data_IF_305597535034
#
_entry.id   IF_305597535034
#
_cell.length_a   1.000
_cell.length_b   1.000
_cell.length_c   1.000
_cell.angle_alpha   90.00
_cell.angle_beta   90.00
_cell.angle_gamma   90.00
#
_symmetry.space_group_name_H-M   'P 1'
#
loop_
_entity.id
_entity.type
_entity.pdbx_description
1 polymer ?
#
# COMPACT_ATOMS: atom_id res chain seq x y z
N UNK A 1 -7.92 -7.18 -30.54
CA UNK A 1 -8.03 -7.33 -28.70
C UNK A 1 -9.36 -7.80 -28.48
N UNK A 2 -8.97 -9.07 -28.07
CA UNK A 2 -10.33 -9.83 -27.51
C UNK A 2 -11.03 -8.80 -26.16
N UNK A 3 -12.20 -7.90 -26.62
CA UNK A 3 -12.78 -7.58 -25.04
C UNK A 3 -12.81 -8.72 -24.29
N UNK A 4 -11.81 -8.80 -23.08
CA UNK A 4 -12.19 -9.40 -22.27
C UNK A 4 -13.38 -9.82 -21.48
N UNK A 5 -14.15 -8.89 -21.47
CA UNK A 5 -15.84 -8.67 -20.54
C UNK A 5 -15.11 -8.19 -19.27
N UNK A 6 -13.98 -8.55 -19.06
CA UNK A 6 -14.04 -8.08 -17.73
C UNK A 6 -14.08 -6.23 -17.29
N UNK A 7 -15.04 -5.60 -16.78
CA UNK A 7 -15.24 -4.77 -16.37
C UNK A 7 -15.07 -4.02 -15.01
N UNK A 8 -14.38 -2.82 -14.29
CA UNK A 8 -14.17 -2.60 -12.99
C UNK A 8 -15.20 -1.46 -12.63
N UNK A 9 -15.62 -1.44 -11.16
CA UNK A 9 -16.36 -0.80 -10.73
C UNK A 9 -15.55 -0.19 -9.49
N UNK A 10 -15.70 1.46 -9.00
CA UNK A 10 -14.76 1.58 -8.49
C UNK A 10 -16.27 2.24 -7.11
N UNK A 11 -15.66 1.78 -6.03
CA UNK A 11 -16.53 2.57 -4.31
C UNK A 11 -15.80 3.28 -3.21
N UNK A 12 -16.40 4.09 -3.42
CA UNK A 12 -15.26 4.82 -1.83
C UNK A 12 -16.24 5.14 -0.43
N UNK A 13 -15.41 4.95 0.28
CA UNK A 13 -15.85 5.27 1.57
C UNK A 13 -14.69 6.15 2.33
N UNK A 14 -14.74 7.14 3.51
CA UNK A 14 -13.94 8.15 4.25
C UNK A 14 -13.60 7.07 5.24
N UNK A 15 -12.11 7.29 5.18
CA UNK A 15 -11.22 6.85 6.84
C UNK A 15 -11.25 7.93 7.45
N UNK A 16 -12.02 7.89 8.31
CA UNK A 16 -12.06 9.25 9.12
C UNK A 16 -12.10 8.52 10.72
N UNK A 17 -12.40 9.82 11.82
CA UNK A 17 -12.78 8.57 13.37
C UNK A 17 -13.57 7.68 13.45
N UNK A 18 -14.67 7.99 12.57
CA UNK A 18 -15.82 7.33 12.89
C UNK A 18 -16.17 6.26 11.76
N UNK A 19 -14.94 5.57 10.65
CA UNK A 19 -15.04 4.68 9.62
C UNK A 19 -15.12 3.26 11.04
N UNK A 20 -15.92 2.08 10.20
CA UNK A 20 -16.49 0.77 10.49
C UNK A 20 -16.40 0.35 10.14
N UNK A 21 -15.35 -1.13 9.72
CA UNK A 21 -15.30 -1.67 9.10
C UNK A 21 -16.65 -2.54 8.97
N UNK A 22 -17.06 -3.36 7.27
CA UNK A 22 -18.90 -3.62 7.68
C UNK A 22 -18.40 -5.66 7.96
N UNK A 23 -19.66 -5.45 8.73
CA UNK A 23 -19.48 -7.05 9.35
C UNK A 23 -19.75 -8.27 8.39
N UNK A 24 -19.97 -7.92 7.25
CA UNK A 24 -20.18 -9.16 6.05
C UNK A 24 -19.35 -9.40 5.45
N UNK A 25 -18.35 -7.88 4.93
CA UNK A 25 -17.69 -7.95 3.69
C UNK A 25 -16.21 -7.51 3.72
N UNK A 26 -15.85 -7.11 4.81
CA UNK A 26 -14.59 -6.36 4.87
C UNK A 26 -13.85 -6.55 5.84
N UNK A 27 -13.12 -8.22 5.64
CA UNK A 27 -12.49 -8.68 6.44
C UNK A 27 -11.22 -8.02 6.99
N UNK A 28 -10.33 -7.64 5.69
CA UNK A 28 -8.52 -7.37 5.62
C UNK A 28 -8.26 -6.26 4.61
N UNK A 29 -8.78 -5.16 5.13
CA UNK A 29 -7.65 -4.37 4.91
C UNK A 29 -7.07 -3.79 5.64
N UNK A 30 -5.71 -3.26 5.61
CA UNK A 30 -4.64 -3.30 6.53
C UNK A 30 -4.78 -2.15 7.65
N UNK A 31 -5.94 -1.49 7.59
CA UNK A 31 -6.18 -0.71 8.34
C UNK A 31 -7.58 -0.69 9.38
N UNK A 32 -8.07 -2.05 8.74
CA UNK A 32 -9.32 -2.23 9.36
C UNK A 32 -8.95 -2.75 10.86
N UNK A 33 -7.86 -3.68 11.09
CA UNK A 33 -7.12 -3.67 12.78
C UNK A 33 -7.17 -2.57 13.78
N UNK A 34 -6.92 -1.31 12.66
CA UNK A 34 -7.03 -0.09 13.90
C UNK A 34 -8.39 0.33 13.96
N UNK A 35 -9.20 -0.17 13.22
CA UNK A 35 -10.83 0.45 13.36
C UNK A 35 -11.67 -0.97 14.10
N UNK A 36 -11.13 -1.71 14.85
CA UNK A 36 -12.18 -2.70 15.40
C UNK A 36 -11.90 -2.48 17.22
N UNK A 37 -12.49 -3.09 17.84
CA UNK A 37 -12.53 -3.35 19.57
C UNK A 37 -13.08 -1.88 19.96
N UNK A 38 -13.08 -1.48 21.35
CA UNK A 38 -13.03 -0.36 22.32
C UNK A 38 -12.84 0.54 21.96
N UNK A 39 -11.16 0.68 21.68
CA UNK A 39 -10.70 1.47 21.15
C UNK A 39 -10.25 2.14 19.93
N UNK A 40 -11.47 1.71 19.27
CA UNK A 40 -11.64 2.06 17.37
C UNK A 40 -11.12 3.52 17.41
N UNK A 41 -12.56 4.23 17.95
CA UNK A 41 -12.23 5.49 17.64
C UNK A 41 -11.19 6.79 18.16
N UNK A 42 -10.62 6.20 19.25
CA UNK A 42 -9.43 6.68 19.73
C UNK A 42 -7.99 6.17 19.07
N UNK A 43 -7.71 5.04 18.22
CA UNK A 43 -7.01 4.26 17.50
C UNK A 43 -6.89 5.27 16.32
N UNK A 44 -8.07 5.73 15.71
CA UNK A 44 -8.22 6.24 14.45
C UNK A 44 -7.56 7.87 14.47
N UNK A 45 -8.44 8.22 15.30
CA UNK A 45 -7.95 9.95 15.59
C UNK A 45 -6.66 10.47 16.35
N UNK A 46 -5.85 9.43 16.78
CA UNK A 46 -4.54 9.37 17.29
C UNK A 46 -3.58 8.55 15.73
N UNK A 47 -4.07 7.55 14.94
CA UNK A 47 -3.68 7.71 13.20
C UNK A 47 -3.41 8.99 12.60
N UNK A 48 -4.80 9.11 12.34
CA UNK A 48 -5.21 10.39 11.83
C UNK A 48 -4.52 11.49 12.09
N UNK A 49 -4.02 12.32 13.48
CA UNK A 49 -3.91 12.83 14.04
C UNK A 49 -2.12 13.34 13.89
N UNK A 50 -1.44 11.93 13.53
CA UNK A 50 0.37 11.34 13.60
C UNK A 50 -0.23 12.31 11.84
N UNK A 51 -0.52 11.45 11.21
CA UNK A 51 -0.67 11.67 9.22
C UNK A 51 -0.74 13.57 9.44
N UNK A 52 -1.68 14.21 9.77
CA UNK A 52 -1.37 15.57 9.94
C UNK A 52 0.02 16.15 10.31
N UNK A 53 0.38 16.08 11.58
CA UNK A 53 0.91 16.27 12.40
C UNK A 53 2.78 15.78 11.06
N UNK A 54 3.13 14.55 10.85
CA UNK A 54 3.39 14.28 9.58
C UNK A 54 3.97 14.87 8.76
N UNK A 55 2.54 15.24 7.89
CA UNK A 55 2.36 15.79 6.77
C UNK A 55 3.00 17.79 6.83
N UNK A 56 2.73 17.96 7.94
CA UNK A 56 3.02 19.41 8.31
C UNK A 56 4.37 19.61 8.37
N UNK A 57 4.53 18.47 9.32
CA UNK A 57 6.34 18.57 9.25
C UNK A 57 7.55 18.55 8.24
N UNK A 58 6.83 17.42 7.31
CA UNK A 58 7.40 17.70 5.95
C UNK A 58 7.07 18.90 4.83
N UNK A 59 5.78 19.60 4.80
CA UNK A 59 5.37 20.73 4.35
C UNK A 59 5.20 22.20 5.74
N UNK A 60 6.61 22.34 5.83
CA UNK A 60 7.01 22.96 6.78
C UNK A 60 6.92 24.76 5.97
N UNK A 61 7.27 24.51 5.00
CA UNK A 61 7.11 26.15 4.42
C UNK A 61 5.57 27.06 4.92
N UNK A 62 5.93 28.22 4.82
CA UNK A 62 4.74 28.85 5.26
C UNK A 62 3.33 28.48 6.61
N UNK A 63 4.55 27.52 7.32
CA UNK A 63 3.63 26.46 8.09
C UNK A 63 4.14 26.84 10.02
N UNK A 64 4.18 27.49 10.20
CA UNK A 64 5.18 28.42 11.35
C UNK A 64 4.85 27.39 12.61
N UNK A 65 3.01 27.23 12.84
CA UNK A 65 2.74 26.32 13.83
C UNK A 65 2.48 25.03 13.43
N UNK A 66 2.76 24.65 12.29
CA UNK A 66 2.61 23.14 12.07
C UNK A 66 1.26 22.28 12.00
N UNK A 67 -0.11 23.49 12.04
CA UNK A 67 -0.96 22.75 12.03
C UNK A 67 -1.98 23.38 10.59
N UNK A 68 -1.04 23.70 9.63
CA UNK A 68 -1.53 24.19 8.14
C UNK A 68 -2.39 23.32 7.39
N UNK A 69 -1.80 22.31 7.58
CA UNK A 69 -2.61 21.17 6.41
C UNK A 69 -3.28 19.89 7.40
N UNK A 70 -4.49 19.45 6.89
CA UNK A 70 -5.01 18.06 6.97
C UNK A 70 -4.90 17.12 5.41
N UNK A 71 -5.06 15.93 6.30
CA UNK A 71 -5.11 15.14 5.21
C UNK A 71 -6.62 14.32 5.40
N UNK A 72 -7.52 13.67 4.55
CA UNK A 72 -8.49 13.74 4.29
C UNK A 72 -8.22 12.01 3.49
N UNK A 73 -8.66 10.84 3.85
CA UNK A 73 -7.98 9.79 3.46
C UNK A 73 -9.15 9.44 2.92
N UNK A 74 -9.58 8.42 2.04
CA UNK A 74 -10.64 8.13 1.35
C UNK A 74 -10.12 6.26 1.12
N UNK A 75 -10.84 5.13 1.21
CA UNK A 75 -10.56 3.93 0.65
C UNK A 75 -11.57 3.91 -0.24
N UNK A 76 -10.67 3.53 -1.31
CA UNK A 76 -11.15 3.38 -2.61
C UNK A 76 -11.07 1.66 -2.80
N UNK A 77 -12.37 1.49 -3.04
CA UNK A 77 -12.17 -0.34 -3.23
C UNK A 77 -12.77 -0.55 -4.82
N UNK A 78 -12.14 -1.39 -5.34
CA UNK A 78 -11.71 -1.99 -6.87
C UNK A 78 -12.41 -2.82 -6.79
N UNK A 79 -13.39 -3.17 -7.43
CA UNK A 79 -14.48 -4.67 -7.86
C UNK A 79 -14.30 -4.83 -9.50
N UNK A 80 -13.68 -6.33 -9.45
CA UNK A 80 -13.45 -6.91 -10.65
C UNK A 80 -15.11 -7.59 -10.98
N UNK A 81 -15.96 -7.50 -12.11
CA UNK A 81 -16.45 -8.75 -12.73
C UNK A 81 -16.20 -8.94 -14.36
N UNK A 82 -16.70 -10.24 -13.95
CA UNK A 82 -16.03 -11.14 -15.48
C UNK A 82 -16.76 -11.58 -16.52
N UNK A 83 -18.26 -10.94 -16.52
CA UNK A 83 -19.38 -10.27 -17.46
C UNK A 83 -20.25 -9.55 -17.08
N UNK A 84 -21.58 -9.37 -17.63
CA UNK A 84 -22.52 -8.38 -17.26
C UNK A 84 -23.51 -9.02 -16.28
N UNK A 85 -23.57 -10.35 -15.82
CA UNK A 85 -24.37 -10.74 -15.03
C UNK A 85 -23.54 -11.44 -13.85
N UNK A 86 -22.41 -11.34 -13.92
CA UNK A 86 -21.49 -12.24 -12.79
C UNK A 86 -21.50 -10.92 -11.57
N UNK A 87 -21.43 -11.18 -10.40
CA UNK A 87 -21.06 -10.86 -9.40
C UNK A 87 -20.26 -10.32 -9.24
N UNK A 88 -19.91 -8.98 -8.41
CA UNK A 88 -18.53 -8.30 -8.66
C UNK A 88 -17.85 -8.82 -7.53
N UNK A 89 -16.56 -9.37 -7.78
CA UNK A 89 -15.71 -9.67 -6.90
C UNK A 89 -14.36 -8.74 -6.03
N UNK A 90 -14.38 -8.12 -4.74
CA UNK A 90 -13.39 -7.40 -4.50
C UNK A 90 -11.79 -7.38 -4.83
N UNK A 91 -11.42 -6.72 -5.62
CA UNK A 91 -10.16 -7.03 -6.31
C UNK A 91 -8.82 -5.95 -5.35
N UNK A 92 -9.35 -4.80 -5.56
CA UNK A 92 -8.04 -4.79 -4.63
C UNK A 92 -8.57 -3.23 -3.87
N UNK A 93 -7.96 -2.72 -2.97
CA UNK A 93 -8.93 -1.55 -1.76
C UNK A 93 -7.34 -1.12 -1.90
N UNK A 94 -7.42 0.25 -2.13
CA UNK A 94 -6.37 1.93 -1.38
C UNK A 94 -6.48 2.44 -0.89
N UNK A 95 -5.64 3.71 -0.31
CA UNK A 95 -5.90 4.60 0.24
C UNK A 95 -5.71 5.72 -0.73
N UNK A 96 -6.69 6.59 -1.15
CA UNK A 96 -6.15 8.18 -1.57
C UNK A 96 -6.06 9.44 -0.53
N UNK A 97 -5.22 9.91 -0.74
CA UNK A 97 -5.17 11.26 0.29
C UNK A 97 -5.91 12.23 -0.30
N UNK A 98 -6.71 13.51 0.20
CA UNK A 98 -6.34 14.82 -0.57
C UNK A 98 -5.74 15.79 0.63
N UNK A 99 -5.09 16.47 0.55
CA UNK A 99 -4.86 17.58 1.26
C UNK A 99 -5.74 19.04 1.29
N UNK A 100 -6.10 19.29 2.68
CA UNK A 100 -6.78 19.94 2.55
C UNK A 100 -5.68 21.80 3.64
N UNK A 101 -5.79 22.75 3.07
CA UNK A 101 -5.03 23.82 3.49
C UNK A 101 -6.21 24.70 3.94
N UNK A 102 -6.17 24.20 5.29
CA UNK A 102 -6.96 25.03 6.38
C UNK A 102 -7.09 26.49 6.49
N UNK A 103 -5.61 27.10 6.44
CA UNK A 103 -5.42 28.21 5.73
C UNK A 103 -6.61 29.00 4.19
N UNK A 104 -5.77 28.54 3.39
CA UNK A 104 -6.46 28.79 2.09
C UNK A 104 -7.88 28.69 1.57
N UNK A 105 -8.43 27.62 2.77
CA UNK A 105 -9.55 27.23 2.46
C UNK A 105 -9.43 25.61 1.18
N UNK A 106 -8.36 25.67 0.58
CA UNK A 106 -8.12 24.86 -0.52
C UNK A 106 -7.89 23.31 -0.25
N UNK A 107 -8.48 22.70 -1.42
CA UNK A 107 -8.26 20.96 -1.77
C UNK A 107 -7.27 21.11 -2.80
N UNK A 108 -6.59 19.84 -2.80
CA UNK A 108 -5.95 19.51 -3.64
C UNK A 108 -5.66 17.88 -3.91
N UNK A 109 -5.08 17.56 -4.83
CA UNK A 109 -5.42 16.06 -4.44
C UNK A 109 -4.36 15.35 -4.10
N UNK A 110 -3.56 14.46 -3.37
CA UNK A 110 -3.20 13.90 -2.91
C UNK A 110 -2.59 12.47 -3.59
N UNK A 111 -1.11 11.64 -2.82
CA UNK A 111 -0.97 10.62 -3.80
C UNK A 111 -1.94 9.59 -3.61
N UNK A 112 -2.51 8.51 -4.17
CA UNK A 112 -3.92 7.24 -4.45
C UNK A 112 -2.78 5.96 -4.80
N UNK A 113 -2.81 5.10 -4.07
CA UNK A 113 -2.17 3.69 -4.02
C UNK A 113 -1.61 3.35 -2.76
N UNK A 114 -2.15 4.30 -1.51
CA UNK A 114 -1.32 4.51 -0.49
C UNK A 114 -2.12 2.59 0.29
N UNK A 115 -1.92 2.33 1.41
CA UNK A 115 -1.81 1.07 2.28
C UNK A 115 -2.35 -0.03 0.94
N UNK A 116 -1.60 -0.01 -0.31
CA UNK A 116 -3.08 -1.65 -0.99
C UNK A 116 -2.68 -2.20 -0.48
N UNK A 117 -4.14 -3.17 -0.43
CA UNK A 117 -4.28 -4.62 -0.10
C UNK A 117 -4.99 -4.76 -1.68
N UNK A 118 -4.72 -6.54 -1.58
CA UNK A 118 -5.17 -7.00 -2.73
C UNK A 118 -5.59 -8.63 -3.06
N UNK A 119 -6.85 -8.85 -2.89
CA UNK A 119 -7.60 -10.18 -2.76
C UNK A 119 -6.42 -11.52 -3.61
N UNK A 120 -6.21 -10.99 -5.16
CA UNK A 120 -5.45 -12.25 -5.81
C UNK A 120 -3.68 -11.84 -5.15
N UNK A 121 -3.27 -11.21 -4.87
CA UNK A 121 -1.85 -10.92 -3.82
C UNK A 121 -2.07 -12.27 -2.37
N UNK A 122 -3.44 -11.58 -2.10
CA UNK A 122 -3.50 -12.10 -1.00
C UNK A 122 -3.34 -13.80 -0.92
N UNK A 123 -4.46 -14.11 -2.03
CA UNK A 123 -3.96 -15.48 -2.18
C UNK A 123 -2.90 -15.98 -2.95
N UNK A 124 -2.21 -15.63 -3.51
CA UNK A 124 -0.79 -15.63 -3.65
C UNK A 124 0.13 -15.96 -2.97
N UNK A 125 -0.17 -14.97 -1.89
CA UNK A 125 1.37 -15.04 -0.59
C UNK A 125 0.81 -16.27 0.62
N UNK A 126 -0.60 -16.19 0.42
CA UNK A 126 -1.29 -16.62 1.91
C UNK A 126 -1.80 -18.35 1.35
N UNK A 127 -2.25 -18.78 0.41
CA UNK A 127 -2.32 -20.45 -0.36
C UNK A 127 -1.02 -20.70 -1.26
N UNK A 128 -0.97 -19.81 -2.17
CA UNK A 128 0.18 -20.26 -3.16
C UNK A 128 1.26 -20.70 -3.08
N UNK A 129 1.85 -19.90 -2.58
CA UNK A 129 3.38 -19.92 -2.00
C UNK A 129 3.47 -20.56 -0.63
N UNK A 130 3.11 -20.64 -0.05
CA UNK A 130 2.89 -21.60 1.13
C UNK A 130 2.79 -23.08 0.93
N UNK A 131 1.87 -23.53 0.42
CA UNK A 131 1.68 -25.13 -0.68
C UNK A 131 2.62 -24.87 -1.58
N UNK A 132 3.32 -24.40 -2.53
CA UNK A 132 4.34 -24.50 -2.96
C UNK A 132 5.47 -24.95 -2.26
N UNK A 133 5.59 -24.42 -1.07
CA UNK A 133 6.96 -24.79 0.18
C UNK A 133 6.56 -26.06 0.41
N UNK A 134 5.71 -26.64 1.30
CA UNK A 134 4.82 -27.50 1.57
C UNK A 134 5.30 -29.00 0.69
N UNK A 135 5.02 -28.73 -0.50
CA UNK A 135 5.50 -29.97 -1.59
C UNK A 135 6.76 -29.92 -2.37
N UNK A 136 7.71 -29.08 -1.66
CA UNK A 136 8.98 -29.24 -1.59
C UNK A 136 9.77 -28.11 -2.29
N UNK A 137 8.73 -27.28 -3.22
CA UNK A 137 9.34 -25.92 -3.91
C UNK A 137 10.48 -24.98 -2.98
N UNK A 138 11.15 -23.77 -3.84
CA UNK A 138 12.13 -23.24 -3.53
C UNK A 138 11.58 -21.98 -3.89
N UNK A 139 11.37 -20.55 -3.48
CA UNK A 139 11.48 -19.33 -3.79
C UNK A 139 10.03 -19.56 -4.47
N UNK A 140 9.80 -18.59 -5.58
CA UNK A 140 8.34 -18.16 -5.91
C UNK A 140 8.06 -19.22 -6.93
N UNK A 141 6.95 -20.25 -7.13
CA UNK A 141 6.61 -20.94 -8.28
C UNK A 141 6.38 -19.89 -9.47
N UNK A 142 6.70 -20.68 -10.93
CA UNK A 142 6.52 -20.23 -12.30
C UNK A 142 5.09 -19.67 -12.08
N UNK A 143 5.27 -18.46 -12.80
CA UNK A 143 3.94 -18.16 -12.77
C UNK A 143 3.37 -16.86 -11.93
N UNK A 144 4.16 -16.72 -10.73
CA UNK A 144 3.91 -16.38 -9.52
C UNK A 144 3.67 -14.81 -9.61
N UNK A 145 2.02 -14.28 -9.42
CA UNK A 145 1.77 -12.99 -9.56
C UNK A 145 1.66 -12.42 -10.84
N UNK A 146 1.83 -13.19 -12.38
CA UNK A 146 1.04 -13.05 -13.24
C UNK A 146 -0.55 -12.43 -13.70
N UNK A 147 -1.13 -13.65 -13.16
CA UNK A 147 -2.66 -12.67 -12.97
C UNK A 147 -2.76 -11.47 -12.05
N UNK A 148 -2.33 -11.37 -11.03
CA UNK A 148 -2.14 -10.18 -10.34
C UNK A 148 -1.95 -8.61 -11.18
N UNK A 149 -0.99 -9.01 -11.36
CA UNK A 149 0.11 -8.21 -12.55
C UNK A 149 -0.72 -7.55 -13.69
N UNK A 150 -1.23 -8.70 -14.19
CA UNK A 150 -2.17 -8.38 -15.32
C UNK A 150 -3.54 -7.75 -15.18
N UNK A 151 -4.25 -8.49 -14.15
CA UNK A 151 -5.86 -7.35 -13.70
C UNK A 151 -4.95 -6.25 -12.90
N UNK A 152 -3.70 -5.66 -12.58
CA UNK A 152 -3.61 -4.22 -12.09
C UNK A 152 -3.65 -3.64 -13.39
N UNK A 153 -2.53 -4.26 -14.36
CA UNK A 153 -2.72 -3.47 -15.27
C UNK A 153 -3.80 -3.13 -16.05
N UNK A 154 -4.69 -3.57 -16.23
CA UNK A 154 -6.04 -3.80 -16.88
C UNK A 154 -6.95 -3.06 -16.27
N UNK A 155 -6.43 -3.03 -14.95
CA UNK A 155 -7.44 -1.79 -14.24
C UNK A 155 -6.76 -0.46 -14.14
N UNK A 156 -5.66 -0.39 -13.72
CA UNK A 156 -4.99 0.98 -14.30
C UNK A 156 -5.19 1.20 -16.10
N UNK A 157 -5.80 0.52 -16.70
CA UNK A 157 -6.01 0.91 -18.41
C UNK A 157 -7.19 1.17 -18.28
N UNK A 158 -8.59 0.73 -17.33
CA UNK A 158 -9.60 1.14 -17.50
C UNK A 158 -10.15 2.49 -17.73
N UNK A 159 -11.53 3.01 -18.08
CA UNK A 159 -12.26 3.70 -17.89
C UNK A 159 -12.44 3.88 -16.23
N UNK A 160 -13.03 3.03 -15.57
CA UNK A 160 -13.39 3.40 -14.18
C UNK A 160 -12.13 3.90 -13.63
N UNK A 161 -11.14 3.77 -14.05
CA UNK A 161 -9.70 4.34 -13.11
C UNK A 161 -9.23 5.85 -13.40
N UNK A 162 -9.31 5.86 -14.96
CA UNK A 162 -9.22 6.80 -15.84
C UNK A 162 -9.40 8.00 -15.32
N UNK A 163 -11.36 7.76 -15.41
CA UNK A 163 -11.74 8.87 -15.16
C UNK A 163 -11.90 9.34 -13.48
N UNK A 164 -11.46 8.69 -12.11
CA UNK A 164 -11.50 8.95 -11.28
C UNK A 164 -9.61 9.61 -10.89
N UNK A 165 -8.80 9.55 -11.49
CA UNK A 165 -7.52 9.39 -11.23
C UNK A 165 -6.88 9.75 -12.46
N UNK A 166 -5.77 10.64 -11.99
CA UNK A 166 -4.60 11.28 -13.70
C UNK A 166 -3.84 10.42 -13.54
N UNK A 167 -3.31 9.97 -12.36
CA UNK A 167 -1.17 9.68 -12.08
C UNK A 167 -1.67 8.22 -11.80
N UNK A 168 -0.90 7.31 -11.99
CA UNK A 168 -0.58 6.28 -11.41
C UNK A 168 -0.84 5.71 -10.31
N UNK A 169 -0.34 5.10 -9.55
CA UNK A 169 -0.65 4.84 -7.88
C UNK A 169 0.71 4.74 -7.84
N UNK A 170 1.37 5.25 -6.57
CA UNK A 170 2.57 4.92 -5.49
C UNK A 170 2.38 4.29 -4.71
N UNK A 171 3.36 2.98 -4.60
CA UNK A 171 2.55 1.88 -3.73
C UNK A 171 3.67 2.15 -2.44
N UNK A 172 3.90 2.94 -1.62
CA UNK A 172 4.50 3.15 -0.56
C UNK A 172 4.72 1.71 1.05
N UNK A 173 5.85 0.76 0.81
CA UNK A 173 5.53 -0.37 1.56
C UNK A 173 7.26 0.15 2.82
N UNK A 174 7.31 -1.00 3.96
CA UNK A 174 8.58 -1.25 4.74
C UNK A 174 9.63 -1.58 3.63
N UNK A 175 10.74 -1.75 3.63
CA UNK A 175 11.57 -2.41 3.42
C UNK A 175 12.06 -3.77 3.63
N UNK A 176 12.60 -4.25 3.49
CA UNK A 176 12.85 -5.80 3.77
C UNK A 176 14.00 -6.09 4.58
N UNK A 177 13.71 -6.81 5.85
CA UNK A 177 15.08 -7.46 6.80
C UNK A 177 16.07 -8.01 5.96
N UNK A 178 15.48 -8.51 4.92
CA UNK A 178 16.84 -9.45 4.38
C UNK A 178 17.69 -9.12 3.48
N UNK A 179 17.36 -7.83 2.93
CA UNK A 179 18.52 -6.91 2.19
C UNK A 179 19.35 -5.68 2.82
N UNK A 180 20.73 -5.78 2.26
CA UNK A 180 21.27 -4.36 3.09
C UNK A 180 21.10 -3.53 2.23
N UNK A 181 20.60 -1.75 2.73
CA UNK A 181 20.42 -0.55 1.78
C UNK A 181 21.72 0.38 2.24
N UNK A 182 22.40 0.62 1.29
CA UNK A 182 23.30 1.67 0.64
C UNK A 182 22.91 3.29 0.40
N UNK A 183 23.03 4.01 1.76
CA UNK A 183 22.77 5.46 1.40
C UNK A 183 23.87 5.82 0.24
N UNK A 184 22.88 6.99 -0.57
CA UNK A 184 23.19 7.48 -1.83
C UNK A 184 23.84 8.82 -1.19
N UNK A 185 24.54 9.99 -2.60
CA UNK A 185 24.58 11.08 -2.31
C UNK A 185 23.17 11.87 -2.69
N UNK A 186 22.14 11.09 -3.58
CA UNK A 186 21.27 11.90 -4.27
C UNK A 186 20.06 12.66 -3.10
N UNK A 187 19.63 13.62 -2.86
CA UNK A 187 18.96 13.95 -1.53
C UNK A 187 17.94 14.59 -2.56
N UNK A 188 16.50 14.20 -2.15
CA UNK A 188 15.30 14.92 -2.42
C UNK A 188 14.36 15.85 -1.31
N UNK A 189 13.98 17.41 -1.67
CA UNK A 189 13.54 17.94 -0.36
C UNK A 189 12.13 17.38 0.30
N UNK A 190 11.50 16.54 -0.54
CA UNK A 190 10.52 16.09 0.10
C UNK A 190 10.60 14.16 0.72
N UNK A 191 11.13 13.60 -0.14
CA UNK A 191 10.95 12.37 -0.35
C UNK A 191 12.50 11.92 0.80
N UNK A 192 13.61 12.74 0.88
CA UNK A 192 14.78 12.62 1.61
C UNK A 192 16.05 12.12 1.02
N UNK A 193 16.78 11.20 1.78
CA UNK A 193 17.71 11.13 1.15
C UNK A 193 17.56 9.39 0.76
N UNK A 194 18.42 9.17 -0.87
CA UNK A 194 17.62 7.59 -1.59
C UNK A 194 19.16 7.15 -0.89
N UNK A 195 18.36 5.78 -0.79
CA UNK A 195 18.99 4.11 -0.58
C UNK A 195 19.15 3.41 -2.07
N UNK A 196 20.24 2.56 -1.83
CA UNK A 196 19.97 0.94 -2.92
C UNK A 196 20.32 0.23 -2.49
N UNK A 197 20.24 -0.77 -3.30
CA UNK A 197 20.18 -2.41 -2.71
C UNK A 197 20.68 -3.09 -3.90
N UNK A 198 21.53 -4.00 -4.37
CA UNK A 198 22.14 -4.78 -5.49
C UNK A 198 21.17 -5.91 -5.78
N UNK A 199 20.08 -6.29 -4.74
CA UNK A 199 19.44 -7.59 -4.96
C UNK A 199 18.18 -7.33 -5.26
N UNK A 200 17.65 -7.78 -6.16
CA UNK A 200 16.11 -7.52 -6.61
C UNK A 200 15.67 -8.56 -5.20
N UNK A 201 14.09 -8.61 -4.23
CA UNK A 201 13.82 -8.87 -3.28
C UNK A 201 12.64 -9.77 -4.10
N UNK A 202 11.97 -10.72 -3.54
CA UNK A 202 10.54 -11.34 -3.94
C UNK A 202 9.48 -10.81 -4.10
N UNK A 203 9.12 -8.88 -3.02
CA UNK A 203 8.35 -8.43 -3.30
C UNK A 203 8.75 -7.70 -4.66
N UNK A 204 10.01 -7.01 -4.75
CA UNK A 204 10.27 -6.54 -6.38
C UNK A 204 9.88 -6.70 -7.34
N UNK A 205 10.22 -8.27 -7.36
CA UNK A 205 9.63 -8.93 -8.95
C UNK A 205 8.24 -9.55 -8.95
N UNK A 206 7.34 -9.07 -8.01
CA UNK A 206 6.06 -9.48 -7.65
C UNK A 206 5.63 -8.09 -7.69
N UNK A 207 6.66 -6.76 -7.43
CA UNK A 207 6.16 -5.49 -8.20
C UNK A 207 5.95 -5.31 -9.48
N UNK A 208 7.18 -5.68 -10.13
CA UNK A 208 7.38 -5.68 -11.66
C UNK A 208 6.07 -6.56 -12.48
N UNK A 209 5.73 -7.51 -11.44
CA UNK A 209 4.43 -8.13 -12.48
C UNK A 209 3.48 -7.39 -12.69
N UNK A 210 3.24 -5.75 -12.00
CA UNK A 210 2.17 -5.06 -12.01
C UNK A 210 3.10 -3.71 -12.93
N UNK A 211 3.96 -4.05 -13.88
CA UNK A 211 4.82 -3.30 -14.46
C UNK A 211 5.23 -1.49 -13.29
N UNK A 212 5.71 -2.16 -12.24
CA UNK A 212 6.24 -1.05 -11.29
C UNK A 212 8.13 -1.40 -11.01
N UNK A 213 8.80 -0.21 -11.39
CA UNK A 213 9.38 -0.02 -10.20
C UNK A 213 9.75 0.52 -8.74
N UNK A 214 10.71 -0.04 -8.64
CA UNK A 214 11.12 0.15 -6.67
C UNK A 214 12.21 1.42 -6.65
N UNK A 215 12.17 2.39 -5.80
CA UNK A 215 13.19 3.26 -5.33
C UNK A 215 13.17 3.42 -3.63
N UNK A 216 14.16 3.68 -2.91
CA UNK A 216 14.13 3.32 -1.71
C UNK A 216 14.77 4.98 -1.09
N UNK A 217 14.04 5.59 -0.29
CA UNK A 217 14.31 6.89 0.22
C UNK A 217 13.75 6.90 1.56
N UNK A 218 14.88 7.60 2.41
CA UNK A 218 14.82 7.67 4.30
C UNK A 218 14.10 9.47 3.92
N UNK A 219 12.83 9.55 4.24
CA UNK A 219 12.29 11.27 4.64
C UNK A 219 12.63 11.67 5.39
N UNK A 220 12.84 13.30 5.38
CA UNK A 220 13.49 14.09 6.06
C UNK A 220 13.30 13.88 7.59
N UNK A 221 13.57 13.64 8.65
CA UNK A 221 13.56 13.64 10.03
C UNK A 221 12.79 12.18 10.12
N UNK A 222 13.00 11.05 9.32
CA UNK A 222 12.78 9.58 9.47
C UNK A 222 13.77 8.82 9.69
N UNK A 223 13.47 7.31 10.33
CA UNK A 223 14.29 6.93 10.98
C UNK A 223 14.76 5.71 9.90
N UNK A 224 14.59 5.32 9.05
CA UNK A 224 14.18 4.22 8.28
C UNK A 224 14.06 4.36 6.94
N UNK A 225 14.65 4.06 5.63
CA UNK A 225 14.15 4.05 4.41
C UNK A 225 13.03 3.52 4.24
N UNK A 226 11.98 4.26 3.37
CA UNK A 226 10.35 3.66 2.56
C UNK A 226 11.16 2.95 1.79
N UNK A 227 10.41 1.87 0.93
CA UNK A 227 10.14 1.46 -0.60
C UNK A 227 9.37 1.85 -1.26
N UNK A 228 9.45 2.92 -2.22
CA UNK A 228 8.33 3.32 -3.53
C UNK A 228 8.34 2.27 -4.59
N UNK A 229 6.97 1.59 -5.03
CA UNK A 229 6.94 1.24 -5.73
C UNK A 229 6.17 2.18 -7.34
N UNK A 230 6.66 2.51 -8.12
CA UNK A 230 5.67 3.72 -8.86
C UNK A 230 5.83 2.84 -10.53
N UNK A 231 5.50 3.69 -11.30
CA UNK A 231 5.30 3.69 -12.91
C UNK A 231 5.48 5.39 -13.19
N UNK A 232 6.46 5.03 -13.92
CA UNK A 232 7.11 6.43 -14.84
C UNK A 232 7.98 6.80 -13.86
N UNK A 233 8.09 8.03 -13.63
CA UNK A 233 8.92 8.90 -12.48
C UNK A 233 9.32 9.26 -10.97
N UNK A 234 9.27 8.67 -10.07
CA UNK A 234 8.39 9.38 -8.94
C UNK A 234 8.80 10.54 -8.51
N UNK A 235 9.89 10.91 -9.45
CA UNK A 235 10.89 12.40 -8.54
C UNK A 235 10.05 13.64 -9.75
N UNK A 236 10.08 13.25 -10.61
CA UNK A 236 9.69 14.22 -12.10
C UNK A 236 8.01 14.12 -11.79
N UNK A 237 7.58 13.16 -11.66
CA UNK A 237 5.66 12.93 -12.42
C UNK A 237 4.94 13.65 -10.75
N UNK A 238 5.35 13.45 -9.76
CA UNK A 238 4.70 13.59 -8.76
C UNK A 238 5.04 14.88 -7.84
N UNK A 239 3.83 15.68 -7.74
CA UNK A 239 4.02 17.02 -7.21
C UNK A 239 5.08 16.63 -5.37
N UNK A 240 5.00 18.15 -4.32
CA UNK A 240 5.64 17.84 -3.16
C UNK A 240 4.39 17.60 -2.27
N UNK A 241 3.11 18.16 -2.53
CA UNK A 241 2.06 17.71 -1.90
C UNK A 241 1.70 15.81 -2.06
N UNK A 242 1.81 15.46 -3.36
CA UNK A 242 1.71 14.65 -3.39
C UNK A 242 2.70 13.39 -2.74
N UNK A 243 3.60 13.16 -2.96
CA UNK A 243 5.10 12.70 -2.24
C UNK A 243 5.30 12.65 -1.02
N UNK A 244 4.83 14.16 -0.14
CA UNK A 244 4.56 14.64 1.10
C UNK A 244 3.06 13.40 1.94
N UNK A 245 2.30 13.45 1.40
CA UNK A 245 0.84 12.54 1.72
C UNK A 245 1.22 11.00 1.78
N UNK A 246 1.77 10.60 0.76
CA UNK A 246 1.86 9.09 0.98
C UNK A 246 3.20 9.14 2.02
N UNK A 247 4.06 9.90 2.08
CA UNK A 247 5.00 9.64 3.45
C UNK A 247 4.43 9.64 4.69
N UNK A 248 3.48 10.64 4.79
CA UNK A 248 3.14 11.20 6.07
C UNK A 248 1.84 9.75 6.54
N UNK A 249 0.99 9.60 5.56
CA UNK A 249 0.18 8.32 5.26
C UNK A 249 1.02 6.89 5.91
N UNK A 250 1.76 6.36 4.68
CA UNK A 250 2.44 5.30 5.02
C UNK A 250 3.85 4.97 5.95
N UNK A 251 4.47 6.04 6.40
CA UNK A 251 4.84 6.08 7.40
C UNK A 251 4.65 6.27 8.80
N UNK A 252 3.59 6.84 8.97
CA UNK A 252 2.92 6.41 9.94
C UNK A 252 1.94 5.02 10.54
N UNK A 253 1.81 4.29 9.08
CA UNK A 253 1.48 3.22 8.83
C UNK A 253 2.72 2.38 9.59
N UNK A 254 3.53 2.22 9.20
CA UNK A 254 4.93 1.93 9.42
C UNK A 254 5.24 1.50 11.32
N UNK A 255 4.97 3.39 11.78
CA UNK A 255 5.56 3.29 12.72
C UNK A 255 4.81 2.38 13.62
N UNK A 256 3.39 2.16 13.33
CA UNK A 256 2.31 1.07 14.09
C UNK A 256 2.97 -0.47 13.92
N UNK A 257 3.08 -0.45 12.49
CA UNK A 257 2.88 -2.12 12.15
C UNK A 257 4.60 -2.55 12.27
N UNK A 258 5.92 -1.72 12.14
CA UNK A 258 6.77 -2.15 12.44
C UNK A 258 7.63 -1.34 13.07
N UNK A 259 7.25 -0.64 14.18
CA UNK A 259 7.81 0.67 15.12
C UNK A 259 9.58 -0.37 15.24
N UNK A 260 9.94 -1.31 15.28
CA UNK A 260 11.00 -1.58 14.99
C UNK A 260 12.37 -1.25 14.28
N UNK A 261 11.34 -0.94 12.64
CA UNK A 261 12.11 -0.22 11.88
C UNK A 261 11.94 1.37 11.61
N UNK A 262 10.62 1.88 11.86
CA UNK A 262 10.33 3.13 11.70
C UNK A 262 10.15 3.78 12.96
N UNK A 263 9.88 3.19 14.20
CA UNK A 263 10.40 3.84 15.14
C UNK A 263 11.16 4.01 16.09
N UNK A 264 12.16 3.24 15.53
CA UNK A 264 13.72 2.86 15.83
C UNK A 264 13.72 4.49 16.97
N UNK A 265 15.01 4.07 17.91
CA UNK A 265 15.41 5.11 18.38
C UNK A 265 16.58 5.65 18.16
N UNK A 266 17.49 5.08 16.83
CA UNK A 266 18.48 4.97 15.84
C UNK A 266 18.48 4.89 14.47
N UNK A 267 18.55 5.76 13.79
CA UNK A 267 18.61 6.30 12.64
C UNK A 267 19.73 5.50 11.65
N UNK A 268 19.17 4.54 10.46
CA UNK A 268 19.45 4.05 9.40
C UNK A 268 20.95 4.90 9.53
N UNK A 269 22.24 4.02 9.25
CA UNK A 269 23.43 4.47 9.02
C UNK A 269 23.40 4.30 7.56
N UNK A 270 24.69 4.41 7.30
CA UNK A 270 25.09 4.36 5.66
C UNK A 270 24.64 3.45 5.05
N UNK A 271 25.28 1.93 5.76
CA UNK A 271 24.75 0.78 5.40
C UNK A 271 24.03 0.33 6.26
N UNK A 272 22.92 0.21 5.87
CA UNK A 272 21.47 -0.03 6.84
C UNK A 272 20.54 -1.33 6.47
N UNK A 273 20.73 -2.68 7.34
CA UNK A 273 20.15 -3.85 7.25
C UNK A 273 18.75 -3.71 8.18
N UNK A 274 17.40 -3.59 8.01
CA UNK A 274 16.52 -3.40 8.87
C UNK A 274 16.06 -4.20 9.51
N UNK A 275 15.83 -4.52 10.90
CA UNK A 275 15.38 -5.68 11.89
C UNK A 275 14.39 -5.65 12.41
N UNK A 276 13.64 -6.65 12.42
CA UNK A 276 12.19 -6.90 13.45
C UNK A 276 12.40 -7.76 14.53
N UNK A 277 13.96 -7.73 14.95
CA UNK A 277 13.65 -7.71 16.35
C UNK A 277 14.85 -6.62 17.10
N UNK A 278 14.93 -5.75 17.03
CA UNK A 278 15.63 -4.75 17.18
C UNK A 278 14.69 -3.95 18.24
N UNK A 279 15.28 -3.89 19.72
CA UNK A 279 14.63 -4.16 20.69
C UNK A 279 14.69 -2.11 21.71
N UNK A 280 15.64 -1.44 20.76
CA UNK A 280 15.76 -0.07 21.18
C UNK A 280 14.41 0.82 20.32
N UNK A 281 13.61 0.54 20.53
CA UNK A 281 12.24 1.62 19.73
C UNK A 281 11.22 2.02 20.43
N UNK A 282 10.39 3.16 19.92
CA UNK A 282 9.15 3.12 20.94
C UNK A 282 8.01 2.65 19.94
N UNK A 283 7.36 2.28 21.15
CA UNK A 283 5.47 1.97 20.84
C UNK A 283 4.62 3.68 20.62
N UNK A 284 3.75 3.45 19.62
CA UNK A 284 2.55 4.47 19.45
C UNK A 284 1.92 3.95 20.72
N UNK A 285 0.72 4.98 20.99
CA UNK A 285 -0.72 4.59 21.43
C UNK A 285 -1.56 4.17 21.05
N UNK A 286 -1.56 3.75 19.50
CA UNK A 286 -2.17 3.11 18.91
C UNK A 286 -1.96 1.47 19.06
N UNK A 287 -2.88 0.89 19.74
CA UNK A 287 -3.09 -0.31 19.56
C UNK A 287 -3.68 -1.48 18.60
N UNK A 288 -2.46 -2.35 18.29
CA UNK A 288 -2.31 -2.77 16.81
C UNK A 288 -1.79 -4.28 17.06
N UNK A 289 -3.10 -5.49 16.43
CA UNK A 289 -2.75 -6.52 16.52
C UNK A 289 -2.73 -7.08 15.66
N UNK A 290 -1.25 -7.14 15.52
CA UNK A 290 -0.38 -8.33 14.17
C UNK A 290 -0.84 -9.81 14.50
N UNK A 291 -1.52 -10.34 15.30
CA UNK A 291 -1.63 -11.79 15.15
C UNK A 291 -2.96 -12.00 14.31
N UNK A 292 -4.23 -11.10 14.92
CA UNK A 292 -5.23 -10.42 14.10
C UNK A 292 -5.27 -10.47 12.47
N UNK A 293 -4.06 -8.95 12.36
CA UNK A 293 -3.88 -9.10 10.77
C UNK A 293 -3.57 -10.07 10.43
N UNK A 294 -2.38 -10.98 10.42
CA UNK A 294 -1.94 -11.97 10.33
C UNK A 294 -2.79 -13.25 9.54
N UNK A 295 -4.62 -13.42 10.68
CA UNK A 295 -5.20 -14.00 11.00
C UNK A 295 -6.69 -13.83 9.71
N UNK A 296 -6.25 -12.51 9.53
CA UNK A 296 -7.18 -11.97 8.71
C UNK A 296 -6.95 -11.66 7.21
N UNK A 297 -5.29 -11.46 6.72
CA UNK A 297 -4.80 -11.94 5.98
C UNK A 297 -5.35 -13.01 4.97
N UNK A 298 -4.92 -14.19 6.05
CA UNK A 298 -4.88 -15.97 5.54
C UNK A 298 -5.97 -16.16 5.19
N UNK A 299 -7.37 -15.27 5.78
CA UNK A 299 -8.95 -15.36 5.32
C UNK A 299 -9.33 -14.71 4.21
N UNK A 300 -8.64 -13.56 3.92
CA UNK A 300 -9.00 -12.88 2.67
C UNK A 300 -8.15 -13.84 1.61
N UNK A 301 -6.96 -14.28 1.41
CA UNK A 301 -6.44 -15.70 0.71
C UNK A 301 -7.28 -16.71 0.44
N UNK A 302 -8.01 -16.91 1.32
CA UNK A 302 -8.94 -18.12 1.41
C UNK A 302 -10.37 -17.92 0.95
N UNK A 303 -10.75 -16.40 0.82
CA UNK A 303 -12.07 -16.48 0.30
C UNK A 303 -11.97 -16.10 -1.30
N UNK A 304 -10.86 -15.43 -1.28
CA UNK A 304 -10.43 -15.19 -3.01
C UNK A 304 -10.27 -16.61 -3.82
N UNK A 305 -9.77 -17.93 -2.87
CA UNK A 305 -9.59 -19.22 -3.15
C UNK A 305 -10.89 -19.86 -3.68
N UNK A 306 -11.86 -19.46 -2.98
CA UNK A 306 -13.13 -20.19 -2.56
C UNK A 306 -14.18 -19.25 -3.81
N UNK A 307 -13.91 -17.81 -3.83
CA UNK A 307 -15.25 -17.05 -4.38
C UNK A 307 -14.78 -16.96 -5.92
N UNK A 308 -13.12 -16.75 -6.12
CA UNK A 308 -12.76 -16.51 -7.45
C UNK A 308 -11.85 -17.51 -8.22
N UNK A 309 -10.81 -18.31 -7.37
CA UNK A 309 -9.84 -18.44 -8.39
C UNK A 309 -10.60 -20.13 -8.36
N UNK A 310 -11.15 -20.75 -7.52
CA UNK A 310 -12.10 -22.09 -7.92
C UNK A 310 -12.99 -21.85 -8.91
N UNK A 311 -13.90 -20.57 -9.13
CA UNK A 311 -14.79 -20.64 -10.15
C UNK A 311 -14.37 -19.86 -11.31
N UNK A 312 -13.38 -19.45 -11.48
CA UNK A 312 -13.21 -18.32 -12.22
C UNK A 312 -11.77 -18.34 -12.62
N UNK A 313 -10.70 -18.88 -11.94
CA UNK A 313 -9.58 -19.13 -12.69
C UNK A 313 -9.20 -19.94 -13.15
N UNK A 314 -9.60 -20.27 -14.21
CA UNK A 314 -9.08 -21.31 -15.42
C UNK A 314 -9.17 -20.21 -16.53
N UNK A 315 -10.46 -19.74 -16.34
CA UNK A 315 -10.88 -18.34 -17.21
C UNK A 315 -9.94 -16.88 -16.70
N UNK A 316 -9.40 -17.09 -16.12
CA UNK A 316 -8.63 -15.97 -15.53
C UNK A 316 -7.22 -15.75 -15.87
N UNK A 317 -6.85 -17.28 -15.89
CA UNK A 317 -5.28 -17.53 -16.15
C UNK A 317 -5.22 -17.67 -17.99
N UNK A 318 -6.36 -18.36 -18.31
CA UNK A 318 -6.40 -18.54 -19.68
C UNK A 318 -6.62 -16.81 -20.55
N UNK A 319 -7.15 -15.84 -20.22
CA UNK A 319 -6.96 -14.60 -20.23
C UNK A 319 -5.78 -13.99 -19.92
N UNK A 320 -5.32 -14.10 -18.45
CA UNK A 320 -3.78 -13.48 -18.10
C UNK A 320 -2.90 -13.70 -19.65
N UNK A 321 -2.87 -15.38 -19.74
CA UNK A 321 -1.67 -15.87 -20.55
C UNK A 321 -1.74 -14.99 -21.78
N UNK A 322 -2.97 -14.39 -22.21
CA UNK A 322 -3.38 -14.04 -24.03
C UNK A 322 -3.48 -12.16 -23.89
N UNK A 323 -3.96 -12.05 -22.77
CA UNK A 323 -4.41 -10.43 -22.62
C UNK A 323 -3.15 -9.18 -23.23
N UNK A 324 -1.62 -9.95 -23.90
CA UNK A 324 -1.19 -8.81 -24.82
C UNK A 324 -0.87 -7.15 -24.41
N UNK A 325 -0.89 -7.30 -23.37
CA UNK A 325 -0.68 -5.78 -22.48
C UNK A 325 0.32 -5.09 -22.60
#
# INVERSE_FOLDING_TARGET
MTNSGFTFALSSLSFDEEYRPADNTRITTNFANLARGTSRQENLRNTLAMIDHRFNALMHWDNPTGDRYALELTIVSAALRTGKDAEPFPLIEILHTVVIDRTRGERTDGMVGNNFSSYVRDYDFSVVLPDHFKAGGSGAPEGFGDLHGNLFKQFLGSGAYRDRFRKAPVICLSVSSKEVYHRTANTHPILGVEYRTDRSSATDAYFAKMGMTVRYFMPPHGVAPLAFYHIGDLVSEYTNLELASTIATMETFQKIYRPEIYNANSVAAEHYRPSLTYQDYSLTRILYDREERSRLAARQGKFAEEHVIKPHGAALRRWSATCGL
#
